data_IF_364673999137
#
_entry.id   IF_364673999137
#
_cell.length_a   1.000
_cell.length_b   1.000
_cell.length_c   1.000
_cell.angle_alpha   90.00
_cell.angle_beta   90.00
_cell.angle_gamma   90.00
#
_symmetry.space_group_name_H-M   'P 1'
#
loop_
_entity.id
_entity.type
_entity.pdbx_description
1 polymer ?
#
# COMPACT_ATOMS: atom_id res chain seq x y z
N UNK A 1 34.92 30.60 74.87
CA UNK A 1 34.49 29.21 74.32
C UNK A 1 32.97 29.57 73.53
N UNK A 2 33.50 29.27 71.98
CA UNK A 2 33.12 29.79 70.69
C UNK A 2 31.86 28.36 70.46
N UNK A 3 30.43 28.37 70.99
CA UNK A 3 29.78 26.79 70.47
C UNK A 3 29.09 27.38 69.08
N UNK A 4 29.73 26.92 68.21
CA UNK A 4 29.15 26.77 66.81
C UNK A 4 27.98 26.05 66.12
N UNK A 5 26.95 26.96 66.24
CA UNK A 5 25.21 26.21 65.71
C UNK A 5 25.50 25.55 64.64
N UNK A 6 25.41 24.37 64.11
CA UNK A 6 25.15 23.97 62.83
C UNK A 6 23.84 23.44 62.84
N UNK A 7 23.11 24.47 61.57
CA UNK A 7 21.54 24.68 61.17
C UNK A 7 21.51 23.46 60.28
N UNK A 8 21.15 21.95 60.37
CA UNK A 8 20.96 21.27 59.68
C UNK A 8 19.56 21.63 58.26
N UNK A 9 20.29 21.98 56.94
CA UNK A 9 19.29 22.16 56.25
C UNK A 9 18.46 20.95 55.64
N UNK A 10 17.28 20.62 56.14
CA UNK A 10 16.21 19.73 55.41
C UNK A 10 16.18 20.10 53.67
N UNK A 11 16.67 19.05 52.86
CA UNK A 11 16.21 19.01 51.53
C UNK A 11 15.10 18.00 51.53
N UNK A 12 13.81 19.51 51.05
CA UNK A 12 12.57 18.45 50.57
C UNK A 12 12.74 17.71 49.03
N UNK A 13 12.36 16.82 49.32
CA UNK A 13 12.17 16.26 47.88
C UNK A 13 11.49 16.26 47.53
N UNK A 14 11.22 17.19 46.00
CA UNK A 14 9.89 17.45 45.36
C UNK A 14 9.75 16.16 44.26
N UNK A 15 9.24 14.76 44.07
CA UNK A 15 8.61 14.19 43.78
C UNK A 15 8.01 14.63 42.66
N UNK A 16 8.25 15.06 41.63
CA UNK A 16 7.51 15.43 40.35
C UNK A 16 6.96 13.97 40.29
N UNK A 17 5.69 13.81 39.90
CA UNK A 17 4.63 13.21 39.81
C UNK A 17 4.59 13.41 38.14
N UNK A 18 5.66 13.00 37.48
CA UNK A 18 5.01 12.85 35.95
C UNK A 18 3.90 12.12 35.25
N UNK A 19 2.67 13.22 35.22
CA UNK A 19 1.17 12.47 35.12
C UNK A 19 1.13 11.87 33.40
N UNK A 20 2.32 11.13 32.99
CA UNK A 20 1.89 10.26 32.28
C UNK A 20 0.41 10.09 31.45
N UNK A 21 0.07 11.62 30.92
CA UNK A 21 -1.49 11.49 30.40
C UNK A 21 -1.13 10.28 28.84
N UNK A 22 -1.28 8.81 28.91
CA UNK A 22 -1.51 8.60 27.73
C UNK A 22 -3.02 8.78 26.89
N UNK A 23 -2.53 8.97 25.81
CA UNK A 23 -3.49 9.52 25.06
C UNK A 23 -3.67 7.94 24.52
N UNK A 24 -5.06 7.32 24.85
CA UNK A 24 -5.16 6.48 24.48
C UNK A 24 -6.36 6.93 23.08
N UNK A 25 -5.64 7.19 22.10
CA UNK A 25 -6.43 7.25 20.63
C UNK A 25 -7.06 6.11 20.94
N UNK A 26 -8.22 6.42 20.39
CA UNK A 26 -9.03 5.13 19.79
C UNK A 26 -8.97 4.95 18.05
N UNK A 27 -8.49 4.14 18.46
CA UNK A 27 -7.48 3.32 16.91
C UNK A 27 -9.12 3.34 15.98
N UNK A 28 -8.81 4.46 15.06
CA UNK A 28 -9.94 4.27 13.91
C UNK A 28 -10.05 3.24 13.49
N UNK A 29 -11.55 2.63 12.91
CA UNK A 29 -11.87 1.32 12.67
C UNK A 29 -11.34 1.37 11.77
N UNK A 30 -10.48 -0.14 11.59
CA UNK A 30 -9.56 -0.60 10.21
C UNK A 30 -10.74 -1.26 9.52
N UNK A 31 -10.93 -0.89 7.95
CA UNK A 31 -11.63 -1.18 7.22
C UNK A 31 -11.40 -2.40 6.64
N UNK A 32 -12.14 -3.89 6.50
CA UNK A 32 -11.17 -4.81 5.78
C UNK A 32 -11.51 -4.25 4.13
N UNK A 33 -10.38 -4.63 3.66
CA UNK A 33 -10.03 -4.15 2.12
C UNK A 33 -9.82 -5.62 1.35
N UNK A 34 -9.54 -5.57 0.04
CA UNK A 34 -9.46 -6.51 -1.15
C UNK A 34 -9.05 -5.83 -1.77
N UNK A 35 -7.66 -6.77 -2.62
CA UNK A 35 -6.78 -6.29 -3.36
C UNK A 35 -7.55 -7.40 -4.96
N UNK A 36 -7.28 -6.79 -6.16
CA UNK A 36 -7.65 -7.31 -7.17
C UNK A 36 -6.45 -7.02 -8.26
N UNK A 37 -6.20 -8.36 -9.08
CA UNK A 37 -5.73 -8.45 -9.93
C UNK A 37 -6.25 -7.83 -11.46
N UNK A 38 -5.91 -6.66 -12.44
CA UNK A 38 -6.75 -6.30 -13.26
C UNK A 38 -5.49 -5.77 -14.28
N UNK A 39 -4.84 -6.48 -14.63
CA UNK A 39 -3.38 -6.01 -15.53
C UNK A 39 -4.39 -5.64 -16.76
N UNK A 40 -4.12 -4.28 -16.99
CA UNK A 40 -4.72 -3.53 -18.20
C UNK A 40 -3.63 -3.22 -18.95
N UNK A 41 -2.71 -2.83 -18.30
CA UNK A 41 -1.40 -2.52 -19.34
C UNK A 41 0.04 -3.17 -19.10
N UNK A 42 0.88 -3.47 -20.17
CA UNK A 42 1.94 -4.10 -19.79
C UNK A 42 3.20 -2.96 -19.45
N UNK A 43 3.41 -1.50 -19.53
CA UNK A 43 3.86 -0.49 -18.71
C UNK A 43 4.55 0.13 -20.08
N UNK A 44 5.81 0.48 -19.92
CA UNK A 44 6.64 1.39 -21.07
C UNK A 44 8.29 0.65 -20.78
N UNK A 45 8.55 -0.63 -19.78
CA UNK A 45 9.36 -1.51 -19.61
C UNK A 45 9.76 -1.76 -18.77
N UNK A 46 10.65 -2.46 -17.52
CA UNK A 46 10.70 -2.97 -16.72
C UNK A 46 11.99 -2.16 -15.52
N UNK A 47 11.80 -2.37 -14.77
CA UNK A 47 12.69 -1.39 -13.51
C UNK A 47 12.76 -2.46 -12.09
N UNK A 48 13.63 -1.98 -11.19
CA UNK A 48 13.78 -2.56 -9.67
C UNK A 48 13.20 -0.88 -9.12
N UNK A 49 11.99 -1.33 -8.14
CA UNK A 49 11.06 -0.12 -7.90
C UNK A 49 12.13 0.17 -6.72
N UNK A 50 12.71 1.32 -6.09
CA UNK A 50 13.35 2.11 -5.19
C UNK A 50 11.94 2.97 -4.18
N UNK A 51 10.83 3.18 -4.33
CA UNK A 51 10.21 4.15 -3.72
C UNK A 51 8.71 3.83 -4.41
N UNK A 52 7.96 4.14 -3.35
CA UNK A 52 6.22 4.22 -3.72
C UNK A 52 6.18 5.35 -3.75
N UNK A 53 4.90 5.90 -4.41
CA UNK A 53 4.86 7.08 -4.26
C UNK A 53 2.67 7.52 -4.54
N UNK A 54 2.64 8.01 -3.76
CA UNK A 54 0.86 8.12 -3.39
C UNK A 54 0.16 9.79 -4.29
N UNK A 55 -0.58 9.20 -4.84
CA UNK A 55 -1.55 10.02 -5.36
C UNK A 55 -2.94 10.31 -4.77
N UNK A 56 -3.65 11.38 -5.82
CA UNK A 56 -4.95 11.03 -5.73
C UNK A 56 -5.51 11.69 -7.31
N UNK A 57 -6.46 10.82 -7.45
CA UNK A 57 -6.99 10.82 -8.91
C UNK A 57 -7.54 12.36 -9.36
N UNK A 58 -7.82 13.20 -9.05
CA UNK A 58 -8.22 13.98 -9.07
C UNK A 58 -9.04 13.94 -10.13
N UNK A 59 -10.28 13.36 -9.33
CA UNK A 59 -11.60 12.78 -9.98
C UNK A 59 -12.61 12.10 -9.59
N UNK A 60 -12.98 13.45 -8.60
CA UNK A 60 -14.33 13.03 -7.56
C UNK A 60 -15.39 12.34 -8.26
N UNK A 61 -15.79 11.65 -6.98
CA UNK A 61 -16.85 10.35 -7.20
C UNK A 61 -16.36 9.33 -7.99
N UNK A 62 -15.34 9.19 -8.89
CA UNK A 62 -15.20 8.27 -9.47
C UNK A 62 -14.38 7.08 -8.60
N UNK A 63 -14.77 5.50 -8.78
CA UNK A 63 -14.40 4.42 -8.46
C UNK A 63 -12.71 4.27 -8.74
N UNK A 64 -12.49 3.41 -8.39
CA UNK A 64 -11.31 2.57 -8.86
C UNK A 64 -11.18 1.71 -10.17
N UNK A 65 -12.81 0.93 -10.00
CA UNK A 65 -13.18 0.16 -10.97
C UNK A 65 -13.84 1.64 -12.28
N UNK A 66 -14.13 2.48 -12.19
CA UNK A 66 -14.36 3.58 -12.84
C UNK A 66 -13.37 3.66 -13.61
N UNK A 67 -11.79 4.02 -13.12
CA UNK A 67 -10.08 4.51 -13.24
C UNK A 67 -9.49 3.19 -14.40
N UNK A 68 -10.12 1.89 -13.69
CA UNK A 68 -9.41 0.72 -14.75
C UNK A 68 -10.17 0.49 -16.08
N UNK A 69 -11.38 0.74 -15.96
CA UNK A 69 -12.14 0.90 -17.15
C UNK A 69 -11.83 2.19 -18.05
N UNK A 70 -11.22 3.30 -17.66
CA UNK A 70 -10.63 4.15 -18.65
C UNK A 70 -9.73 4.00 -19.05
N UNK A 71 -8.78 3.26 -18.18
CA UNK A 71 -7.10 3.25 -18.63
C UNK A 71 -6.90 2.06 -19.42
N UNK A 72 -8.04 0.95 -18.84
CA UNK A 72 -8.09 -0.28 -20.46
C UNK A 72 -8.46 0.57 -21.77
N UNK A 73 -9.76 1.17 -21.77
CA UNK A 73 -9.42 2.22 -23.15
C UNK A 73 -8.39 2.96 -23.94
N UNK A 74 -7.81 3.35 -22.72
CA UNK A 74 -6.56 4.17 -23.12
C UNK A 74 -5.23 3.29 -23.62
N UNK A 75 -5.12 2.16 -22.83
CA UNK A 75 -4.09 1.14 -23.16
C UNK A 75 -3.04 1.88 -22.65
N UNK A 76 -2.48 1.46 -23.39
CA UNK A 76 -0.35 1.54 -22.38
C UNK A 76 -0.33 2.94 -22.19
N UNK A 77 -0.93 4.24 -22.91
CA UNK A 77 -0.26 5.35 -23.12
C UNK A 77 -1.24 6.20 -22.33
N UNK A 78 -1.84 5.18 -21.22
CA UNK A 78 -2.23 5.96 -20.23
C UNK A 78 -1.62 6.53 -19.00
N UNK A 79 -1.82 8.00 -18.94
CA UNK A 79 -1.39 8.20 -17.69
C UNK A 79 -2.00 7.42 -16.60
N UNK A 80 -1.59 6.39 -15.65
CA UNK A 80 -2.14 5.92 -14.26
C UNK A 80 -1.27 5.19 -13.54
N UNK A 81 -1.13 5.29 -12.47
CA UNK A 81 -0.20 4.56 -11.63
C UNK A 81 -0.57 2.61 -11.48
N UNK A 82 0.29 2.16 -10.92
CA UNK A 82 0.35 0.40 -10.97
C UNK A 82 -0.68 -0.22 -10.03
N UNK A 83 -1.71 0.49 -9.24
CA UNK A 83 -2.43 0.28 -8.35
C UNK A 83 -3.25 1.44 -8.14
N UNK A 84 -4.91 1.71 -7.83
CA UNK A 84 -5.58 2.24 -7.93
C UNK A 84 -6.88 1.75 -6.75
N UNK A 85 -6.78 2.29 -5.50
CA UNK A 85 -7.57 2.32 -4.45
C UNK A 85 -8.86 3.08 -3.58
N UNK A 86 -9.93 2.76 -3.47
CA UNK A 86 -11.29 3.58 -3.30
C UNK A 86 -11.78 2.87 -1.85
N UNK A 87 -13.36 3.10 -1.64
CA UNK A 87 -13.68 2.84 -0.60
C UNK A 87 -15.25 1.61 -0.84
N UNK A 88 -15.37 1.38 -2.08
CA UNK A 88 -16.28 0.23 -2.53
C UNK A 88 -16.28 -1.32 -1.59
N UNK A 89 -16.78 -1.68 -1.57
CA UNK A 89 -17.31 -2.79 -0.66
C UNK A 89 -15.93 -2.77 0.78
N UNK A 90 -15.95 -1.68 1.10
CA UNK A 90 -15.59 -1.87 2.80
C UNK A 90 -13.66 -1.43 2.57
N UNK A 91 -13.15 -0.92 1.28
CA UNK A 91 -12.00 -0.82 0.68
C UNK A 91 -11.51 -2.11 -0.71
N UNK A 92 -11.52 -1.37 -1.86
CA UNK A 92 -10.93 -2.39 -2.61
C UNK A 92 -9.73 -1.67 -3.49
N UNK A 93 -8.85 -2.26 -3.78
CA UNK A 93 -7.25 -1.62 -4.53
C UNK A 93 -7.45 -3.04 -5.82
N UNK A 94 -7.53 -2.06 -7.03
CA UNK A 94 -7.17 -2.94 -8.11
C UNK A 94 -5.65 -2.54 -8.70
N UNK A 95 -4.90 -4.04 -9.36
CA UNK A 95 -3.54 -3.50 -9.20
C UNK A 95 -3.49 -3.92 -10.96
N UNK A 96 -3.41 -2.62 -11.57
CA UNK A 96 -3.38 -2.24 -13.28
C UNK A 96 -1.98 -2.75 -14.28
N UNK A 97 -0.92 -2.89 -13.43
CA UNK A 97 0.10 -3.76 -13.95
C UNK A 97 0.75 -4.05 -13.37
N UNK A 98 2.29 -4.91 -13.73
CA UNK A 98 3.20 -5.52 -12.59
C UNK A 98 3.65 -4.52 -11.97
N UNK A 99 4.26 -4.60 -10.95
CA UNK A 99 4.45 -3.97 -9.82
C UNK A 99 6.72 -3.32 -10.08
N UNK A 100 6.54 -4.02 -11.14
CA UNK A 100 7.95 -3.52 -11.94
C UNK A 100 7.64 -3.27 -13.70
N UNK A 101 6.63 -2.93 -13.83
CA UNK A 101 6.49 -2.04 -15.20
C UNK A 101 6.51 -1.17 -14.84
N UNK A 102 7.23 0.13 -15.61
CA UNK A 102 7.49 1.08 -15.77
C UNK A 102 6.18 1.93 -16.15
N UNK A 103 5.08 2.52 -15.27
CA UNK A 103 4.02 3.26 -15.20
C UNK A 103 4.18 5.10 -15.26
N UNK A 104 3.61 5.59 -16.47
CA UNK A 104 3.18 6.84 -16.64
C UNK A 104 2.33 7.42 -15.52
N UNK A 105 3.14 8.08 -14.28
CA UNK A 105 2.79 8.50 -13.19
C UNK A 105 3.18 9.95 -12.35
N UNK A 106 4.26 9.53 -12.54
CA UNK A 106 5.49 10.57 -11.75
C UNK A 106 6.35 11.73 -12.38
N UNK A 107 6.61 11.83 -13.61
CA UNK A 107 7.13 12.49 -14.46
C UNK A 107 8.79 12.05 -14.60
N UNK A 108 9.50 12.48 -14.07
CA UNK A 108 11.40 11.29 -13.88
C UNK A 108 11.41 10.80 -13.16
N UNK A 109 10.19 10.86 -12.04
CA UNK A 109 10.23 9.81 -11.24
C UNK A 109 9.90 8.26 -11.37
N UNK A 110 9.41 8.40 -12.74
CA UNK A 110 8.44 6.60 -13.33
C UNK A 110 9.35 5.78 -13.11
N UNK A 111 10.84 5.88 -13.43
CA UNK A 111 11.69 4.59 -13.38
C UNK A 111 12.67 4.44 -12.26
N UNK A 112 12.02 5.09 -11.40
CA UNK A 112 12.48 4.81 -9.79
C UNK A 112 11.76 4.73 -8.49
N UNK A 113 10.06 4.71 -9.37
CA UNK A 113 9.03 4.47 -8.00
C UNK A 113 7.51 3.87 -8.82
N UNK A 114 7.10 3.05 -8.20
CA UNK A 114 5.43 2.57 -8.35
C UNK A 114 4.78 3.60 -7.68
N UNK A 115 3.49 3.59 -8.23
CA UNK A 115 2.56 4.74 -7.40
C UNK A 115 1.29 3.76 -7.47
N UNK A 116 0.10 4.38 -5.78
CA UNK A 116 -1.04 4.37 -6.24
C UNK A 116 -1.68 5.37 -6.34
N UNK A 117 -2.59 5.67 -6.75
CA UNK A 117 -3.75 6.64 -6.99
C UNK A 117 -4.92 6.49 -5.78
N UNK A 118 -5.21 7.05 -4.89
CA UNK A 118 -6.20 7.17 -3.87
C UNK A 118 -7.59 7.99 -4.62
N UNK A 119 -8.97 7.31 -4.95
CA UNK A 119 -9.93 7.78 -5.80
C UNK A 119 -10.35 8.75 -4.43
N UNK A 120 -10.97 9.99 -5.31
CA UNK A 120 -11.74 10.87 -4.75
C UNK A 120 -12.82 11.15 -4.15
N UNK A 121 -13.33 10.65 -2.79
CA UNK A 121 -14.52 10.53 -2.10
C UNK A 121 -15.17 11.63 -2.07
N UNK A 122 -16.98 11.57 -1.92
CA UNK A 122 -17.56 13.10 -2.19
C UNK A 122 -18.25 13.42 -0.37
N UNK A 123 -18.04 12.28 0.23
CA UNK A 123 -18.37 12.45 1.88
C UNK A 123 -17.22 11.37 2.47
N UNK A 124 -17.29 12.18 3.64
CA UNK A 124 -16.65 11.88 4.75
C UNK A 124 -16.11 10.21 4.83
N UNK A 125 -16.99 9.39 5.41
CA UNK A 125 -17.41 7.92 5.41
C UNK A 125 -16.62 7.49 4.49
N UNK A 126 -16.56 7.52 3.39
CA UNK A 126 -16.18 6.78 1.79
C UNK A 126 -14.58 7.35 1.63
N UNK A 127 -14.23 8.63 2.15
CA UNK A 127 -12.63 9.38 2.38
C UNK A 127 -12.14 8.61 3.37
N UNK A 128 -12.92 8.44 4.97
CA UNK A 128 -12.37 7.19 5.54
C UNK A 128 -11.87 5.95 5.48
N UNK A 129 -12.54 5.49 4.53
CA UNK A 129 -12.69 4.60 4.25
C UNK A 129 -11.01 4.00 2.97
N UNK A 130 -11.37 4.77 2.10
CA UNK A 130 -10.45 5.24 0.88
C UNK A 130 -8.81 5.50 1.45
N UNK A 131 -9.15 6.16 2.25
CA UNK A 131 -8.25 6.64 3.09
C UNK A 131 -6.98 5.51 3.79
N UNK A 132 -7.91 4.68 4.65
CA UNK A 132 -7.39 3.78 5.82
C UNK A 132 -7.31 2.89 4.94
N UNK A 133 -7.63 2.44 3.67
CA UNK A 133 -7.66 1.35 2.81
C UNK A 133 -6.49 1.39 2.12
N UNK A 134 -5.92 3.08 1.49
CA UNK A 134 -4.88 3.45 0.97
C UNK A 134 -3.44 2.96 1.81
N UNK A 135 -3.87 3.69 2.90
CA UNK A 135 -2.68 3.45 4.06
C UNK A 135 -2.47 1.95 4.32
N UNK A 136 -3.21 0.83 4.65
CA UNK A 136 -2.95 -0.18 5.01
C UNK A 136 -2.30 -0.85 3.49
N UNK A 137 -2.79 -0.73 2.54
CA UNK A 137 -1.83 -1.17 1.39
C UNK A 137 -0.44 -0.82 1.30
N UNK A 138 -0.56 0.69 1.72
CA UNK A 138 0.96 1.27 1.45
C UNK A 138 1.65 0.12 2.15
N UNK A 139 1.39 0.15 3.62
CA UNK A 139 2.47 -0.65 4.75
C UNK A 139 2.23 -2.38 4.42
N UNK A 140 1.47 -2.94 3.75
CA UNK A 140 1.42 -4.34 3.06
C UNK A 140 2.96 -3.92 2.47
N UNK A 141 2.69 -3.49 0.87
CA UNK A 141 3.40 -3.09 -0.30
C UNK A 141 4.88 -2.71 0.37
N UNK A 142 5.35 -1.88 1.67
CA UNK A 142 6.54 -1.34 1.93
C UNK A 142 7.33 -2.39 2.89
N UNK A 143 6.57 -3.20 3.69
CA UNK A 143 6.52 -4.35 3.93
C UNK A 143 7.57 -5.56 3.46
N UNK A 144 6.38 -5.79 2.49
CA UNK A 144 6.98 -6.88 1.58
C UNK A 144 8.45 -6.36 0.72
N UNK A 145 8.43 -4.69 0.64
CA UNK A 145 9.71 -4.94 -0.35
C UNK A 145 10.70 -4.91 0.88
N UNK A 146 10.48 -4.63 1.99
CA UNK A 146 11.86 -4.86 2.90
C UNK A 146 11.98 -2.72 2.95
N UNK A 147 11.18 -2.24 3.11
CA UNK A 147 11.25 -0.60 3.12
C UNK A 147 10.44 0.15 4.47
N UNK A 148 10.94 1.29 4.84
CA UNK A 148 10.22 1.92 6.00
C UNK A 148 10.03 3.02 5.13
N UNK A 149 8.98 3.89 5.92
CA UNK A 149 8.57 4.88 5.87
C UNK A 149 9.03 6.09 5.30
N UNK A 150 10.81 6.21 5.14
CA UNK A 150 11.27 6.80 4.27
C UNK A 150 11.45 6.78 2.30
N UNK A 151 10.50 5.39 2.23
CA UNK A 151 10.54 4.83 0.91
C UNK A 151 9.35 5.29 0.09
N UNK A 152 8.09 6.13 1.04
CA UNK A 152 6.72 6.58 0.96
C UNK A 152 7.17 7.96 0.47
N UNK A 153 6.60 8.73 -0.75
CA UNK A 153 6.76 9.90 -0.82
C UNK A 153 5.20 10.30 -1.62
N UNK A 154 4.94 11.66 -1.09
CA UNK A 154 4.02 12.28 -1.96
C UNK A 154 4.19 12.50 -3.49
N UNK A 155 2.63 12.73 -4.68
CA UNK A 155 3.78 13.26 -5.72
C UNK A 155 3.76 14.80 -5.41
N UNK A 156 3.46 15.57 -4.60
CA UNK A 156 3.53 16.78 -4.24
C UNK A 156 5.44 16.86 -3.97
N UNK A 157 5.37 15.68 -2.91
CA UNK A 157 7.19 15.95 -3.01
C UNK A 157 7.76 15.11 -3.95
N UNK A 158 7.52 14.30 -4.93
CA UNK A 158 8.15 13.56 -6.02
C UNK A 158 8.57 14.94 -6.88
N UNK A 159 8.12 15.74 -6.95
CA UNK A 159 8.70 17.13 -8.01
C UNK A 159 9.55 17.94 -7.24
N UNK A 160 10.09 17.52 -6.37
CA UNK A 160 11.47 18.21 -5.31
C UNK A 160 12.40 17.04 -5.65
N UNK A 161 11.93 15.92 -5.31
CA UNK A 161 13.12 14.93 -5.64
C UNK A 161 13.86 14.01 -7.13
N UNK A 162 12.53 14.28 -7.71
CA UNK A 162 12.84 14.00 -9.46
C UNK A 162 12.56 15.07 -10.31
N UNK A 163 11.80 15.75 -10.22
CA UNK A 163 10.94 17.04 -11.10
C UNK A 163 10.39 15.99 -12.22
N UNK A 164 10.09 16.99 -13.53
CA UNK A 164 9.34 16.58 -14.32
C UNK A 164 7.99 16.12 -13.97
N UNK A 165 7.48 16.72 -13.66
CA UNK A 165 6.13 17.49 -12.96
C UNK A 165 5.71 18.37 -12.23
N UNK A 166 4.53 18.83 -12.03
CA UNK A 166 4.17 20.48 -10.84
C UNK A 166 3.00 19.68 -10.52
N UNK A 167 2.56 18.51 -10.21
CA UNK A 167 1.39 18.15 -9.35
C UNK A 167 1.66 18.27 -8.04
N UNK A 168 0.63 18.24 -7.34
CA UNK A 168 0.66 18.63 -5.56
C UNK A 168 -0.56 17.12 -5.12
N UNK A 169 -0.77 16.53 -5.63
CA UNK A 169 -1.87 15.47 -5.13
C UNK A 169 -0.48 14.80 -3.77
N UNK A 170 -1.29 14.01 -2.89
CA UNK A 170 -2.95 14.06 -2.62
C UNK A 170 -3.18 15.58 -1.47
N UNK A 171 -2.38 16.43 -1.81
CA UNK A 171 -1.84 17.21 -0.46
C UNK A 171 -3.99 18.27 -0.52
N UNK A 172 -4.14 18.77 -1.33
CA UNK A 172 -4.97 19.46 -1.62
C UNK A 172 -6.65 18.03 -1.14
N UNK A 173 -6.39 16.61 -1.34
CA UNK A 173 -7.83 16.12 -1.15
C UNK A 173 -7.23 15.99 -0.03
N UNK A 174 -6.53 15.70 0.27
CA UNK A 174 -6.22 15.42 1.90
C UNK A 174 -7.12 16.11 3.12
N UNK A 175 -6.50 17.60 2.57
CA UNK A 175 -6.85 19.11 3.28
C UNK A 175 -8.31 19.55 3.53
N UNK A 176 -8.86 18.78 2.14
CA UNK A 176 -10.69 18.71 2.02
C UNK A 176 -11.18 18.16 3.01
N UNK A 177 -10.60 17.12 3.61
CA UNK A 177 -11.11 16.15 4.93
C UNK A 177 -10.46 16.77 5.95
N UNK A 178 -9.89 17.79 6.02
CA UNK A 178 -9.06 18.01 7.54
C UNK A 178 -7.72 17.21 7.54
N UNK A 179 -6.88 16.58 6.62
CA UNK A 179 -5.80 15.65 7.00
C UNK A 179 -4.53 16.37 6.06
N UNK A 180 -3.46 15.74 6.76
CA UNK A 180 -2.42 16.02 6.14
C UNK A 180 -1.65 15.19 5.54
N UNK A 181 -0.57 14.89 4.83
CA UNK A 181 0.27 14.05 4.61
C UNK A 181 0.99 13.39 5.58
N UNK A 182 1.45 14.32 7.05
CA UNK A 182 1.58 13.61 7.89
C UNK A 182 0.78 12.37 8.92
N UNK A 183 -0.52 12.80 8.31
CA UNK A 183 -1.26 12.15 8.86
C UNK A 183 -1.40 11.02 8.32
N UNK A 184 -1.74 10.98 7.31
CA UNK A 184 -0.98 9.33 6.40
C UNK A 184 0.29 8.86 6.52
N UNK A 185 1.37 9.52 6.77
CA UNK A 185 2.25 8.69 6.97
C UNK A 185 2.96 8.19 7.91
N UNK A 186 2.39 9.00 9.23
CA UNK A 186 1.63 8.43 10.43
C UNK A 186 0.61 7.07 10.69
N UNK A 187 0.01 7.09 10.00
CA UNK A 187 -1.20 6.04 9.98
C UNK A 187 -0.67 4.92 9.18
N UNK A 188 0.46 5.15 7.91
CA UNK A 188 1.38 4.06 7.61
C UNK A 188 2.20 3.80 8.47
N UNK A 189 2.91 4.40 9.04
CA UNK A 189 3.86 3.46 10.56
C UNK A 189 3.33 3.39 11.24
N UNK A 190 1.58 3.31 11.67
CA UNK A 190 1.42 2.87 12.64
C UNK A 190 1.18 1.48 11.95
N UNK A 191 0.48 0.98 10.70
CA UNK A 191 0.78 0.28 10.40
C UNK A 191 1.95 -0.99 10.05
N UNK A 192 2.53 -0.56 9.72
CA UNK A 192 3.82 -1.01 9.94
C UNK A 192 4.40 -1.12 10.94
N UNK A 193 4.34 -0.95 12.12
CA UNK A 193 4.34 -0.91 13.36
C UNK A 193 3.80 -1.98 13.92
N UNK A 194 1.79 -2.33 13.58
CA UNK A 194 0.76 -2.88 14.32
C UNK A 194 0.46 -4.10 12.89
N UNK A 195 1.16 -4.80 12.71
CA UNK A 195 0.78 -5.62 11.24
C UNK A 195 -0.56 -6.42 11.64
N UNK A 196 -0.91 -6.84 12.65
CA UNK A 196 -2.28 -7.23 13.34
C UNK A 196 -3.57 -6.18 13.45
N UNK A 197 -2.88 -5.24 13.31
CA UNK A 197 -4.42 -4.19 13.21
C UNK A 197 -4.36 -3.82 11.57
N UNK A 198 -4.32 -4.63 11.05
CA UNK A 198 -4.89 -3.90 9.31
C UNK A 198 -5.55 -5.39 9.14
N UNK A 199 -6.72 -5.01 8.35
CA UNK A 199 -7.94 -5.66 7.99
C UNK A 199 -7.79 -5.77 6.76
N UNK A 200 -6.82 -6.80 5.59
CA UNK A 200 -6.82 -7.35 4.65
C UNK A 200 -7.72 -8.55 4.54
N UNK A 201 -8.33 -8.27 3.87
CA UNK A 201 -9.50 -9.73 3.15
C UNK A 201 -8.64 -10.09 1.76
N UNK A 202 -7.93 -11.38 2.52
CA UNK A 202 -7.52 -12.11 0.85
C UNK A 202 -8.56 -12.74 0.14
N UNK A 203 -9.81 -12.91 0.49
CA UNK A 203 -10.89 -13.51 0.05
C UNK A 203 -11.39 -15.01 0.45
N UNK A 204 -9.83 -15.29 1.86
CA UNK A 204 -10.30 -16.81 2.01
C UNK A 204 -10.39 -16.21 3.57
N UNK A 205 -11.76 -16.46 3.63
CA UNK A 205 -11.99 -16.33 4.82
C UNK A 205 -11.67 -17.18 6.22
N UNK A 206 -10.97 -16.63 6.68
CA UNK A 206 -10.57 -17.25 8.45
C UNK A 206 -8.92 -18.05 8.64
N UNK A 207 -8.60 -16.79 9.86
CA UNK A 207 -7.67 -17.36 10.75
C UNK A 207 -6.53 -18.03 10.40
N UNK A 208 -5.36 -17.56 10.80
CA UNK A 208 -4.25 -18.01 10.63
C UNK A 208 -3.85 -19.13 11.56
N UNK A 209 -4.25 -20.33 10.93
CA UNK A 209 -3.32 -21.53 11.28
C UNK A 209 -1.92 -21.75 9.89
N UNK A 210 -1.12 -22.07 10.28
CA UNK A 210 -0.02 -22.07 9.77
C UNK A 210 0.38 -22.92 8.18
N UNK A 211 0.16 -22.41 7.02
CA UNK A 211 -0.58 -22.81 5.88
C UNK A 211 0.49 -24.27 5.51
N UNK A 212 -0.65 -25.28 5.48
CA UNK A 212 -0.25 -26.95 5.24
C UNK A 212 0.12 -26.26 3.42
N UNK A 213 1.36 -26.57 3.21
CA UNK A 213 2.10 -26.07 1.70
C UNK A 213 0.74 -26.79 0.79
N UNK A 214 -0.22 -26.45 -0.16
CA UNK A 214 -0.74 -26.68 -0.54
C UNK A 214 -0.91 -27.87 -1.02
N UNK A 215 -1.74 -29.12 -1.50
CA UNK A 215 -1.81 -30.13 -1.53
C UNK A 215 -1.49 -29.94 -3.48
N UNK A 216 -0.34 -30.27 -4.29
CA UNK A 216 -0.06 -30.18 -5.37
C UNK A 216 -1.61 -30.54 -6.26
N UNK A 217 -2.90 -29.81 -7.17
CA UNK A 217 -3.43 -30.02 -7.86
C UNK A 217 -2.72 -30.44 -9.43
N UNK A 218 -4.28 -30.87 -10.18
CA UNK A 218 -3.53 -31.27 -11.03
C UNK A 218 -2.74 -29.91 -12.19
N UNK A 219 -1.47 -30.88 -12.88
CA UNK A 219 -0.70 -29.58 -14.00
C UNK A 219 -2.18 -29.02 -14.56
N UNK A 220 -2.81 -29.47 -15.39
CA UNK A 220 -4.04 -28.44 -15.90
C UNK A 220 -5.08 -27.35 -15.10
N UNK A 221 -4.88 -27.75 -13.58
CA UNK A 221 -5.67 -26.58 -12.53
C UNK A 221 -4.37 -25.82 -12.45
N UNK A 222 -2.78 -25.75 -12.40
CA UNK A 222 -1.77 -25.13 -11.86
C UNK A 222 -1.98 -24.40 -13.60
N UNK A 223 -2.02 -24.80 -14.59
CA UNK A 223 -2.15 -24.05 -16.02
C UNK A 223 -3.28 -23.49 -16.08
N UNK A 224 -4.32 -23.52 -15.35
CA UNK A 224 -5.65 -23.08 -15.98
C UNK A 224 -5.32 -21.54 -14.89
N UNK A 225 -4.61 -21.72 -13.74
CA UNK A 225 -4.48 -20.63 -12.79
C UNK A 225 -3.34 -19.73 -13.59
N UNK A 226 -2.28 -20.22 -14.06
CA UNK A 226 -1.07 -19.36 -14.68
C UNK A 226 -1.94 -18.73 -16.11
N UNK A 227 -3.01 -19.10 -16.87
CA UNK A 227 -3.28 -18.31 -17.69
C UNK A 227 -4.95 -17.35 -17.14
N UNK A 228 -5.11 -17.71 -15.84
CA UNK A 228 -5.67 -16.58 -15.11
C UNK A 228 -4.63 -15.46 -14.52
N UNK A 229 -3.60 -15.69 -14.46
CA UNK A 229 -2.83 -14.67 -13.78
C UNK A 229 -1.88 -14.92 -12.60
N UNK A 230 -3.11 -16.08 -12.05
CA UNK A 230 -2.89 -16.16 -10.32
C UNK A 230 -1.48 -16.78 -9.91
N UNK A 231 -0.67 -16.79 -10.65
CA UNK A 231 0.72 -17.36 -10.51
C UNK A 231 2.23 -16.32 -11.20
N UNK A 232 1.32 -15.16 -11.30
CA UNK A 232 2.18 -13.90 -11.44
C UNK A 232 2.78 -14.13 -13.52
N UNK A 233 3.17 -13.23 -13.81
CA UNK A 233 4.54 -13.17 -14.59
C UNK A 233 5.64 -13.79 -14.24
N UNK A 234 6.66 -14.14 -15.43
CA UNK A 234 7.52 -14.27 -15.04
C UNK A 234 9.04 -13.36 -14.32
N UNK A 235 10.02 -13.22 -13.53
CA UNK A 235 10.32 -14.60 -13.13
C UNK A 235 9.15 -15.06 -11.55
N UNK A 236 8.86 -14.39 -11.11
CA UNK A 236 7.58 -14.49 -10.34
C UNK A 236 6.74 -15.63 -10.41
N UNK A 237 6.39 -15.84 -11.43
CA UNK A 237 5.11 -17.36 -11.72
C UNK A 237 6.03 -18.54 -11.64
N UNK A 238 7.32 -18.61 -11.44
CA UNK A 238 8.39 -19.66 -11.49
C UNK A 238 8.54 -19.81 -9.85
N UNK A 239 8.54 -18.94 -9.17
CA UNK A 239 8.83 -18.82 -7.62
C UNK A 239 7.56 -19.42 -7.12
N UNK A 240 6.29 -18.60 -7.27
CA UNK A 240 5.09 -19.08 -6.67
C UNK A 240 4.76 -20.30 -7.07
N UNK A 241 4.48 -21.11 -8.57
CA UNK A 241 4.30 -22.36 -9.00
C UNK A 241 5.19 -23.44 -7.76
N UNK A 242 6.63 -23.14 -8.24
CA UNK A 242 7.84 -24.19 -7.21
C UNK A 242 7.11 -23.96 -5.47
N UNK A 243 6.63 -23.12 -5.07
CA UNK A 243 6.31 -22.18 -3.88
C UNK A 243 5.21 -23.24 -3.50
N UNK A 244 4.10 -23.40 -4.74
CA UNK A 244 2.91 -24.14 -4.66
C UNK A 244 3.32 -25.96 -4.50
N UNK A 245 3.96 -26.03 -4.95
CA UNK A 245 4.66 -27.71 -5.27
C UNK A 245 4.77 -27.79 -6.51
N UNK A 246 4.63 -27.14 -7.66
CA UNK A 246 4.31 -27.50 -8.83
C UNK A 246 5.82 -27.54 -9.90
N UNK A 247 6.24 -28.10 -10.69
CA UNK A 247 7.48 -28.37 -11.46
C UNK A 247 7.01 -27.01 -13.05
N UNK A 248 7.85 -25.69 -12.48
CA UNK A 248 7.36 -24.42 -13.47
C UNK A 248 7.75 -25.19 -15.04
N UNK A 249 8.51 -26.04 -15.37
CA UNK A 249 8.62 -26.19 -16.67
C UNK A 249 7.42 -27.18 -17.33
N UNK A 250 6.71 -27.96 -16.50
CA UNK A 250 5.80 -28.69 -16.85
C UNK A 250 4.32 -28.32 -16.73
N UNK A 251 4.28 -26.87 -15.91
CA UNK A 251 3.66 -26.31 -16.29
C UNK A 251 3.39 -25.20 -17.36
N UNK A 252 4.65 -24.51 -17.31
CA UNK A 252 4.42 -23.49 -18.47
C UNK A 252 4.27 -24.33 -19.93
N UNK A 253 4.90 -25.88 -20.08
CA UNK A 253 5.04 -26.64 -21.19
C UNK A 253 3.68 -27.01 -21.65
N UNK A 254 2.74 -27.09 -20.49
CA UNK A 254 1.09 -27.21 -20.97
C UNK A 254 0.50 -26.16 -21.42
N UNK A 255 0.49 -24.76 -20.83
CA UNK A 255 0.09 -23.58 -20.99
C UNK A 255 0.52 -23.10 -22.97
N UNK A 256 1.47 -23.77 -22.87
CA UNK A 256 2.12 -23.57 -24.34
C UNK A 256 1.61 -24.36 -25.27
N UNK A 257 0.75 -25.01 -24.83
CA UNK A 257 0.27 -26.36 -25.65
C UNK A 257 -1.15 -26.47 -25.87
N UNK A 258 -1.65 -25.23 -25.17
CA UNK A 258 -3.33 -25.30 -25.10
C UNK A 258 -3.80 -24.36 -25.50
#
# INVERSE_FOLDING_TARGET
>A
MIGTFMKRLRIGAITALAVFAMLVGTAAPAYAWTEHDNFIADGHGWFQPQNLVVHSTANEGATAWNHVQYWQRMGNDAPMAQWVADWTDGGTVYQTMSGNAVAWHVGNGNWYSVGIEICEATNQHDFEVGFDTAAQWCAVYLNQQGWGIDRMVSHNEARYVWGGTDHVDPIPYFAKWGKTWGDFENLVQYYLDNPSAMTYDDGEGSAPDTPEAPVPGSIEEAAYGVMQGWYGNHPERQYNLEAAGYDYQTVQDYVNRV
#
